data_IF_272126530870
#
_entry.id   IF_272126530870
#
_cell.length_a   1.000
_cell.length_b   1.000
_cell.length_c   1.000
_cell.angle_alpha   90.00
_cell.angle_beta   90.00
_cell.angle_gamma   90.00
#
_symmetry.space_group_name_H-M   'P 1'
#
loop_
_entity.id
_entity.type
_entity.pdbx_description
1 polymer ?
#
# COMPACT_ATOMS: atom_id res chain seq x y z
N UNK A 1 16.69 -13.51 -5.72
CA UNK A 1 15.70 -14.13 -6.60
C UNK A 1 14.60 -12.09 -7.14
N UNK A 2 14.92 -12.68 -8.60
CA UNK A 2 14.07 -11.45 -8.98
C UNK A 2 12.61 -12.15 -9.13
N UNK A 3 11.04 -11.79 -8.53
CA UNK A 3 10.29 -12.35 -8.43
C UNK A 3 9.53 -11.41 -9.72
N UNK A 4 9.60 -10.59 -10.14
CA UNK A 4 8.85 -10.06 -11.31
C UNK A 4 9.84 -10.19 -12.75
N UNK A 5 9.53 -10.54 -13.76
CA UNK A 5 10.45 -10.41 -14.66
C UNK A 5 9.51 -10.09 -16.23
N UNK A 6 10.15 -9.86 -17.35
CA UNK A 6 9.35 -9.35 -18.30
C UNK A 6 8.45 -10.19 -18.72
N UNK A 7 8.68 -11.78 -18.51
CA UNK A 7 7.77 -13.23 -18.85
C UNK A 7 6.56 -12.94 -18.42
N UNK A 8 6.93 -12.12 -16.88
CA UNK A 8 5.16 -11.97 -15.71
C UNK A 8 3.78 -11.86 -16.41
N UNK A 9 3.11 -12.71 -16.71
CA UNK A 9 1.79 -11.97 -16.74
C UNK A 9 0.96 -11.72 -16.21
N UNK A 10 0.83 -12.09 -14.84
CA UNK A 10 0.05 -11.69 -13.33
C UNK A 10 0.99 -11.66 -12.08
N UNK A 11 0.08 -10.59 -11.22
CA UNK A 11 1.15 -10.43 -10.13
C UNK A 11 -0.22 -10.34 -9.35
N UNK A 12 0.05 -11.09 -8.24
CA UNK A 12 -1.14 -11.29 -7.20
C UNK A 12 -0.79 -10.90 -5.70
N UNK A 13 -1.48 -9.44 -6.09
CA UNK A 13 -1.15 -8.79 -4.53
C UNK A 13 -1.58 -9.71 -3.26
N UNK A 14 -1.13 -10.38 -2.62
CA UNK A 14 -1.53 -11.04 -0.94
C UNK A 14 -1.29 -9.97 -0.11
N UNK A 15 -2.10 -10.57 1.09
CA UNK A 15 -2.39 -9.82 2.25
C UNK A 15 -2.87 -8.86 2.76
N UNK A 16 -2.55 -8.10 3.27
CA UNK A 16 -3.03 -7.35 3.99
C UNK A 16 -3.01 -5.98 3.45
N UNK A 17 -1.77 -5.48 3.22
CA UNK A 17 -1.26 -3.98 2.22
C UNK A 17 -1.74 -4.59 0.90
N UNK A 18 -2.55 -3.90 0.34
CA UNK A 18 -3.23 -3.84 -1.05
C UNK A 18 -2.61 -2.58 -1.87
N UNK A 19 -2.12 -2.67 -3.40
CA UNK A 19 -1.40 -1.24 -3.87
C UNK A 19 -2.38 -0.04 -4.07
N UNK A 20 -3.95 -0.42 -3.95
CA UNK A 20 -4.86 0.60 -3.77
C UNK A 20 -4.63 1.74 -2.54
N UNK A 21 -3.51 0.74 -1.43
CA UNK A 21 -4.24 1.58 -0.11
C UNK A 21 -3.28 2.66 -0.25
N UNK A 22 -3.61 3.56 0.49
CA UNK A 22 -2.90 5.43 0.54
C UNK A 22 -1.73 5.32 1.47
N UNK A 23 -1.46 4.18 1.68
CA UNK A 23 -0.18 3.96 2.50
C UNK A 23 0.73 3.19 2.62
N UNK A 24 0.76 2.89 0.88
CA UNK A 24 1.71 2.20 0.27
C UNK A 24 3.02 2.60 -0.74
N UNK A 25 3.53 1.93 -0.86
CA UNK A 25 5.51 2.95 -1.42
C UNK A 25 6.48 1.15 -1.86
N UNK A 26 5.53 0.73 -2.54
CA UNK A 26 6.98 -0.51 -3.02
C UNK A 26 7.35 -0.98 -4.34
N UNK A 27 8.28 -1.54 -4.81
CA UNK A 27 8.46 -1.85 -6.45
C UNK A 27 7.83 -2.29 -7.30
N UNK A 28 6.91 -2.86 -6.64
CA UNK A 28 6.12 -3.58 -7.28
C UNK A 28 4.46 -3.12 -7.62
N UNK A 29 4.04 -1.72 -6.68
CA UNK A 29 3.08 -1.01 -7.14
C UNK A 29 2.91 0.11 -8.18
N UNK A 30 4.20 -0.12 -9.03
CA UNK A 30 4.14 0.82 -10.05
C UNK A 30 3.11 0.12 -11.38
N UNK A 31 3.46 -1.31 -11.11
CA UNK A 31 2.51 -2.13 -12.24
C UNK A 31 1.10 -2.12 -12.51
N UNK A 32 0.67 -2.10 -10.47
CA UNK A 32 -0.70 -1.36 -10.30
C UNK A 32 -1.39 -0.16 -10.90
N UNK A 33 -0.33 0.86 -10.57
CA UNK A 33 -0.29 2.38 -10.76
C UNK A 33 -0.65 2.85 -12.05
N UNK A 34 0.77 1.69 -13.33
CA UNK A 34 0.24 1.86 -14.29
C UNK A 34 -1.12 1.47 -15.31
N UNK A 35 -1.47 0.03 -14.27
CA UNK A 35 -2.98 -0.38 -14.97
C UNK A 35 -3.90 0.96 -13.97
N UNK A 36 -3.66 1.48 -13.33
CA UNK A 36 -5.15 2.27 -12.47
C UNK A 36 -4.98 3.29 -13.27
N UNK A 37 -3.75 4.01 -13.76
CA UNK A 37 -3.96 5.32 -14.57
C UNK A 37 -4.77 5.27 -15.78
N UNK A 38 -4.44 3.93 -16.53
CA UNK A 38 -5.38 3.15 -18.01
C UNK A 38 -6.54 3.26 -17.60
N UNK A 39 -7.20 2.81 -16.78
CA UNK A 39 -8.61 1.94 -16.06
C UNK A 39 -9.81 3.43 -15.95
N UNK A 40 -10.95 3.01 -16.02
CA UNK A 40 -11.82 3.98 -15.97
C UNK A 40 -12.06 4.88 -14.58
N UNK A 41 -11.05 3.90 -13.73
CA UNK A 41 -11.50 4.26 -12.12
C UNK A 41 -9.87 4.84 -11.82
N UNK A 42 -9.34 5.77 -12.85
CA UNK A 42 -8.01 6.58 -12.59
C UNK A 42 -8.41 7.73 -12.11
N UNK A 43 -9.55 8.53 -11.20
CA UNK A 43 -10.01 9.16 -10.70
C UNK A 43 -10.50 8.49 -8.88
N UNK A 44 -10.76 7.14 -8.46
CA UNK A 44 -11.14 6.92 -7.89
C UNK A 44 -9.76 6.59 -6.55
N UNK A 45 -10.18 7.43 -5.27
CA UNK A 45 -8.69 7.77 -4.35
C UNK A 45 -8.65 6.92 -3.67
N UNK A 46 -7.19 6.56 -3.32
CA UNK A 46 -7.04 5.06 -2.54
C UNK A 46 -7.46 5.09 -1.60
N UNK A 47 -7.70 3.69 -0.58
CA UNK A 47 -8.20 3.60 0.42
C UNK A 47 -7.80 3.85 1.54
N UNK A 48 -8.22 4.34 2.79
CA UNK A 48 -7.24 4.65 3.54
C UNK A 48 -7.04 3.25 4.59
N UNK A 49 -6.66 3.48 6.02
CA UNK A 49 -6.42 2.70 6.74
C UNK A 49 -7.84 2.50 7.41
N UNK A 50 -8.62 1.45 7.96
CA UNK A 50 -10.22 1.44 8.14
C UNK A 50 -10.12 0.26 9.91
N UNK A 51 -9.12 -0.30 9.77
CA UNK A 51 -9.68 -1.25 10.92
C UNK A 51 -7.86 -1.43 11.60
N UNK A 52 -7.94 -1.72 13.20
CA UNK A 52 -6.41 -2.17 14.01
C UNK A 52 -5.31 -2.94 13.19
N UNK A 53 -5.59 -3.91 12.39
CA UNK A 53 -4.49 -4.60 11.46
C UNK A 53 -4.11 -3.75 10.31
N UNK A 54 -4.69 -2.53 10.04
CA UNK A 54 -4.66 -1.63 8.84
C UNK A 54 -3.79 -0.36 9.47
N UNK A 55 -4.16 -0.04 10.71
CA UNK A 55 -3.57 0.85 11.54
C UNK A 55 -2.28 0.39 12.01
N UNK A 56 -2.03 -0.87 12.25
CA UNK A 56 -0.62 -1.72 12.61
C UNK A 56 0.68 -1.36 11.08
N UNK A 57 -0.15 -2.14 10.21
CA UNK A 57 0.54 -2.27 8.58
C UNK A 57 0.88 -0.90 8.17
N UNK A 58 -0.09 0.23 8.27
CA UNK A 58 0.26 1.95 8.21
C UNK A 58 1.38 2.10 8.94
N UNK A 59 1.53 2.35 9.98
CA UNK A 59 1.97 2.33 11.34
C UNK A 59 3.80 2.15 11.20
N UNK A 60 3.88 0.80 10.37
CA UNK A 60 4.95 0.36 10.30
C UNK A 60 5.58 0.72 9.04
N UNK A 61 4.54 1.16 7.78
CA UNK A 61 5.20 1.27 6.57
C UNK A 61 5.46 3.11 6.12
N UNK A 62 4.79 3.97 7.72
CA UNK A 62 4.89 5.32 7.35
C UNK A 62 6.65 5.34 8.09
N UNK A 63 6.62 4.48 9.29
CA UNK A 63 8.14 4.67 9.68
C UNK A 63 9.30 4.25 8.63
N UNK A 64 8.89 3.29 7.95
CA UNK A 64 10.07 2.63 6.83
C UNK A 64 10.18 3.87 6.50
N UNK A 65 9.12 4.64 5.52
CA UNK A 65 9.17 5.77 4.52
C UNK A 65 9.55 7.10 5.33
N UNK A 66 10.29 6.85 6.76
CA UNK A 66 10.86 8.29 7.33
C UNK A 66 9.48 9.04 8.15
N UNK A 67 8.50 8.66 7.75
CA UNK A 67 7.26 9.46 8.02
C UNK A 67 6.93 9.26 9.51
N UNK A 68 8.03 9.45 10.60
CA UNK A 68 7.77 9.31 11.89
C UNK A 68 6.39 10.03 12.84
N UNK A 69 6.12 10.93 12.79
CA UNK A 69 4.59 11.66 13.18
C UNK A 69 3.36 11.19 12.74
N UNK A 70 3.12 10.79 11.64
CA UNK A 70 2.17 9.78 10.88
C UNK A 70 2.27 8.56 11.47
N UNK A 71 3.60 8.13 11.64
CA UNK A 71 3.48 6.33 12.06
C UNK A 71 3.13 6.45 13.65
N UNK A 72 3.86 7.50 14.37
CA UNK A 72 2.73 7.53 15.83
C UNK A 72 1.14 7.48 15.58
N UNK A 73 0.89 8.82 15.16
CA UNK A 73 -0.74 8.74 15.01
C UNK A 73 -0.88 7.38 14.79
N UNK A 74 -1.10 6.45 13.61
CA UNK A 74 -1.33 5.26 13.21
C UNK A 74 -1.09 4.20 14.54
N UNK A 75 -0.02 4.43 14.82
CA UNK A 75 0.51 3.60 16.35
C UNK A 75 -0.51 3.74 17.32
N UNK A 76 -0.57 5.08 17.49
CA UNK A 76 -2.00 5.64 18.85
C UNK A 76 -3.54 4.92 18.34
N UNK A 77 -3.81 4.51 17.00
CA UNK A 77 -5.08 4.31 16.43
C UNK A 77 -5.12 2.71 16.81
N UNK A 78 -4.11 2.23 16.74
CA UNK A 78 -3.77 0.93 16.91
C UNK A 78 -4.11 0.15 18.32
N UNK A 79 -4.16 0.76 19.47
CA UNK A 79 -3.93 0.61 20.65
C UNK A 79 -5.30 0.95 21.04
N UNK A 80 -6.00 1.84 20.69
CA UNK A 80 -7.53 2.57 20.70
C UNK A 80 -8.50 1.50 20.71
#
# INVERSE_FOLDING_TARGET
>A
KKTITDDTKLIHYVGVTKPWNDWTNYPCQKYFNEAYQASCWNDVAFIPATNEKQYQVKSRHLKRNGNIASSFYYFMLYYS
#
